data_IF_724833090709
#
_entry.id   IF_724833090709
#
_cell.length_a   1.000
_cell.length_b   1.000
_cell.length_c   1.000
_cell.angle_alpha   90.00
_cell.angle_beta   90.00
_cell.angle_gamma   90.00
#
_symmetry.space_group_name_H-M   'P 1'
#
loop_
_entity.id
_entity.type
_entity.pdbx_description
1 polymer ?
#
# COMPACT_ATOMS: atom_id res chain seq x y z
N UNK A 1 3.62 14.38 -22.24
CA UNK A 1 3.52 15.36 -20.68
C UNK A 1 4.59 15.55 -19.31
N UNK A 2 5.65 14.64 -19.12
CA UNK A 2 6.32 14.85 -18.25
C UNK A 2 7.19 16.11 -18.06
N UNK A 3 8.22 16.19 -19.78
CA UNK A 3 8.70 17.48 -20.00
C UNK A 3 8.11 18.61 -20.04
N UNK A 4 6.66 18.62 -20.51
CA UNK A 4 6.06 20.16 -20.48
C UNK A 4 5.66 19.90 -18.54
N UNK A 5 5.71 19.20 -17.62
CA UNK A 5 5.54 19.37 -16.18
C UNK A 5 6.31 19.75 -16.14
N UNK A 6 7.70 19.21 -16.52
CA UNK A 6 8.92 19.50 -15.95
C UNK A 6 9.33 21.11 -16.24
N UNK A 7 9.43 21.08 -17.65
CA UNK A 7 9.46 22.92 -18.16
C UNK A 7 8.65 24.12 -17.41
N UNK A 8 7.52 23.46 -16.41
CA UNK A 8 6.43 24.34 -16.22
C UNK A 8 7.09 23.82 -14.65
N UNK A 9 8.65 23.73 -13.94
CA UNK A 9 8.95 23.37 -12.87
C UNK A 9 7.94 22.43 -12.00
N UNK A 10 6.58 22.13 -12.58
CA UNK A 10 5.55 21.28 -11.66
C UNK A 10 6.28 19.85 -11.31
N UNK A 11 6.82 19.15 -9.82
CA UNK A 11 7.03 17.92 -9.67
C UNK A 11 6.48 18.07 -8.15
N UNK A 12 6.45 16.65 -7.90
CA UNK A 12 5.65 16.06 -6.45
C UNK A 12 6.21 16.94 -5.44
N UNK A 13 4.99 17.32 -4.77
CA UNK A 13 5.08 18.35 -3.76
C UNK A 13 4.75 20.06 -3.91
N UNK A 14 4.74 20.07 -5.25
CA UNK A 14 3.93 21.56 -5.94
C UNK A 14 2.98 21.49 -5.48
N UNK A 15 3.13 22.63 -5.27
CA UNK A 15 1.19 23.31 -4.65
C UNK A 15 0.65 23.78 -3.07
N UNK A 16 0.08 23.10 -2.39
CA UNK A 16 -0.28 23.90 -0.99
C UNK A 16 -0.63 23.04 0.06
N UNK A 17 -1.73 23.22 1.11
CA UNK A 17 -2.25 22.31 1.58
C UNK A 17 -3.29 21.57 1.12
N UNK A 18 -4.03 22.43 0.11
CA UNK A 18 -5.58 22.01 -0.30
C UNK A 18 -5.60 21.31 -1.40
N UNK A 19 -4.27 21.27 -2.51
CA UNK A 19 -4.08 21.16 -3.64
C UNK A 19 -2.73 20.58 -3.49
N UNK A 20 -2.10 19.31 -4.23
CA UNK A 20 -0.43 19.20 -4.10
C UNK A 20 -0.47 18.31 -5.25
N UNK A 21 0.82 18.18 -5.97
CA UNK A 21 1.00 17.31 -7.30
C UNK A 21 1.01 16.19 -6.23
N UNK A 22 0.91 15.03 -6.22
CA UNK A 22 1.37 13.28 -5.59
C UNK A 22 3.02 12.82 -6.67
N UNK A 23 2.91 11.63 -6.51
CA UNK A 23 3.52 10.52 -7.62
C UNK A 23 2.74 10.52 -8.60
N UNK A 24 3.60 10.32 -9.43
CA UNK A 24 3.31 9.78 -10.93
C UNK A 24 2.62 8.21 -10.57
N UNK A 25 1.59 7.95 -10.93
CA UNK A 25 1.01 6.56 -10.53
C UNK A 25 1.44 5.62 -12.46
N UNK A 26 2.22 4.83 -11.55
CA UNK A 26 2.99 3.62 -12.76
C UNK A 26 1.66 2.41 -12.52
N UNK A 27 1.77 1.31 -13.96
CA UNK A 27 1.08 0.02 -13.46
C UNK A 27 2.16 -0.74 -14.04
N UNK A 28 2.34 -1.92 -13.37
CA UNK A 28 2.88 -3.07 -13.63
C UNK A 28 2.84 -4.16 -12.84
N UNK A 29 2.72 -5.32 -13.87
CA UNK A 29 1.83 -6.09 -13.43
C UNK A 29 0.66 -6.51 -13.06
N UNK A 30 0.05 -7.70 -12.48
CA UNK A 30 -1.70 -7.56 -12.55
C UNK A 30 -2.37 -7.89 -11.08
N UNK A 31 -3.31 -8.45 -11.27
CA UNK A 31 -4.25 -8.50 -9.96
C UNK A 31 -4.59 -9.53 -9.04
N UNK A 32 -4.24 -9.17 -7.78
CA UNK A 32 -4.61 -10.45 -6.26
C UNK A 32 -5.13 -10.82 -6.92
N UNK A 33 -6.86 -10.33 -6.95
CA UNK A 33 -8.66 -10.55 -6.78
C UNK A 33 -8.36 -11.10 -8.11
N UNK A 34 -8.38 -11.13 -8.82
CA UNK A 34 -8.36 -11.69 -10.59
C UNK A 34 -7.57 -12.52 -10.98
N UNK A 35 -6.66 -12.99 -9.77
CA UNK A 35 -5.39 -14.29 -9.52
C UNK A 35 -4.47 -13.90 -10.95
N UNK A 36 -4.39 -13.11 -10.87
CA UNK A 36 -3.03 -12.54 -12.41
C UNK A 36 -1.68 -12.19 -11.93
N UNK A 37 -1.98 -11.77 -10.59
CA UNK A 37 -0.10 -11.95 -10.26
C UNK A 37 0.67 -12.55 -10.60
N UNK A 38 1.72 -12.10 -11.33
CA UNK A 38 2.80 -12.89 -11.84
C UNK A 38 3.60 -13.37 -11.06
N UNK A 39 3.69 -14.62 -10.32
CA UNK A 39 5.02 -15.35 -9.42
C UNK A 39 6.06 -16.27 -9.35
N UNK A 40 6.51 -16.24 -8.74
CA UNK A 40 7.38 -17.30 -8.79
C UNK A 40 7.55 -18.82 -9.01
N UNK A 41 6.66 -19.37 -7.75
CA UNK A 41 5.98 -20.76 -7.53
C UNK A 41 3.96 -20.63 -8.24
N UNK A 42 3.96 -21.82 -8.88
CA UNK A 42 2.67 -21.65 -9.16
C UNK A 42 1.38 -21.72 -8.04
N UNK A 43 0.08 -20.77 -8.42
CA UNK A 43 -1.10 -20.72 -7.53
C UNK A 43 -1.44 -22.15 -7.16
N UNK A 44 -1.87 -22.30 -5.97
CA UNK A 44 -2.57 -23.52 -5.06
C UNK A 44 -3.63 -23.38 -6.33
N UNK A 45 -4.08 -23.81 -7.34
CA UNK A 45 -5.11 -23.88 -8.33
C UNK A 45 -4.58 -24.52 -9.40
N UNK A 46 -5.24 -25.41 -10.13
CA UNK A 46 -5.67 -25.97 -11.67
C UNK A 46 -5.54 -24.61 -12.66
N UNK A 47 -5.01 -25.01 -13.09
CA UNK A 47 -5.07 -24.00 -14.48
C UNK A 47 -5.85 -24.33 -15.70
N UNK A 48 -6.95 -23.04 -15.69
CA UNK A 48 -7.89 -23.84 -16.39
C UNK A 48 -7.68 -24.13 -17.88
N UNK A 49 -6.44 -23.76 -18.58
CA UNK A 49 -5.85 -23.44 -19.90
C UNK A 49 -5.02 -24.81 -19.93
N UNK A 50 -4.43 -25.28 -19.19
CA UNK A 50 -3.76 -27.01 -19.38
C UNK A 50 -4.32 -28.00 -18.53
N UNK A 51 -5.03 -27.55 -17.28
CA UNK A 51 -5.70 -28.71 -16.49
C UNK A 51 -4.42 -29.20 -15.39
N UNK A 52 -3.40 -28.57 -15.24
CA UNK A 52 -2.54 -28.83 -14.37
C UNK A 52 -2.36 -27.66 -13.17
N UNK A 53 -1.28 -28.56 -12.06
CA UNK A 53 -1.08 -26.94 -11.21
C UNK A 53 0.26 -26.32 -11.73
N UNK A 54 -0.12 -25.74 -12.67
CA UNK A 54 1.26 -25.02 -13.51
C UNK A 54 0.95 -23.61 -13.77
N UNK A 55 -0.14 -22.81 -12.90
CA UNK A 55 -0.78 -21.58 -12.94
C UNK A 55 0.68 -20.58 -12.02
N UNK A 56 0.96 -20.01 -12.55
CA UNK A 56 2.11 -18.59 -12.30
C UNK A 56 1.37 -16.85 -12.68
N UNK A 57 -0.01 -17.04 -12.95
CA UNK A 57 -0.60 -15.57 -13.30
C UNK A 57 0.26 -15.91 -14.62
N UNK A 58 -0.11 -13.58 -14.95
CA UNK A 58 0.22 -13.34 -16.06
C UNK A 58 1.29 -12.62 -15.89
N UNK A 59 2.06 -12.84 -16.78
CA UNK A 59 3.66 -11.56 -16.84
C UNK A 59 3.16 -10.60 -17.16
N UNK A 60 3.79 -9.39 -16.33
CA UNK A 60 3.39 -8.22 -17.38
C UNK A 60 3.98 -7.76 -18.27
N UNK A 61 3.04 -6.51 -19.53
CA UNK A 61 3.07 -6.80 -20.92
C UNK A 61 4.52 -6.11 -20.96
N UNK A 62 4.90 -5.33 -20.24
CA UNK A 62 6.22 -4.94 -20.09
C UNK A 62 7.17 -5.55 -20.17
N UNK A 63 8.65 -5.41 -21.15
CA UNK A 63 9.72 -5.80 -20.30
C UNK A 63 10.66 -5.10 -19.57
N UNK A 64 11.80 -5.62 -19.00
CA UNK A 64 12.61 -4.90 -18.40
C UNK A 64 13.37 -3.83 -18.51
N UNK A 65 13.52 -3.20 -20.10
CA UNK A 65 14.25 -2.24 -20.34
C UNK A 65 13.23 -1.52 -20.56
N UNK A 66 12.00 -1.83 -20.77
CA UNK A 66 10.66 -0.55 -20.95
C UNK A 66 10.31 -0.20 -19.28
N UNK A 67 10.18 -1.30 -18.40
CA UNK A 67 10.12 -0.70 -17.01
C UNK A 67 11.47 -0.03 -16.48
N UNK A 68 12.56 -0.60 -17.05
CA UNK A 68 13.63 0.64 -16.51
C UNK A 68 13.86 2.02 -17.18
N UNK A 69 12.79 2.00 -18.08
CA UNK A 69 13.10 3.28 -18.88
C UNK A 69 11.88 4.12 -18.45
N UNK A 70 10.60 3.84 -17.89
CA UNK A 70 9.86 4.24 -17.22
C UNK A 70 10.30 4.36 -16.16
N UNK A 71 10.75 3.65 -15.09
CA UNK A 71 10.86 4.80 -13.58
C UNK A 71 11.70 5.24 -14.23
N UNK A 72 12.68 5.40 -14.90
CA UNK A 72 14.18 6.33 -14.94
C UNK A 72 13.72 7.52 -15.16
N UNK A 73 12.64 7.39 -16.23
CA UNK A 73 12.12 9.01 -16.81
C UNK A 73 11.41 9.74 -15.73
N UNK A 74 10.39 9.33 -14.74
CA UNK A 74 9.33 9.50 -13.90
C UNK A 74 10.68 10.15 -12.89
N UNK A 75 11.77 9.75 -12.43
CA UNK A 75 12.43 9.34 -11.47
C UNK A 75 13.31 10.49 -11.82
N UNK A 76 14.07 10.70 -13.06
CA UNK A 76 14.78 12.00 -13.95
C UNK A 76 14.29 13.12 -13.81
N UNK A 77 12.78 13.13 -13.97
CA UNK A 77 11.69 14.35 -13.89
C UNK A 77 11.53 14.87 -12.71
N UNK A 78 12.10 14.29 -11.43
CA UNK A 78 12.02 14.84 -10.29
C UNK A 78 10.55 14.40 -9.25
N UNK A 79 9.62 13.14 -9.99
CA UNK A 79 8.75 13.06 -9.33
C UNK A 79 8.75 11.45 -8.31
N UNK A 80 7.93 11.85 -7.30
CA UNK A 80 8.17 10.31 -6.35
C UNK A 80 7.26 9.63 -7.76
N UNK A 81 7.23 8.16 -7.62
CA UNK A 81 7.05 7.30 -7.94
C UNK A 81 6.30 6.51 -7.31
N UNK A 82 5.07 6.24 -7.76
CA UNK A 82 4.16 4.73 -7.36
C UNK A 82 3.85 4.28 -8.32
N UNK A 83 3.47 2.60 -7.87
CA UNK A 83 3.68 1.75 -8.79
C UNK A 83 2.80 0.42 -8.15
N UNK A 84 2.01 0.12 -9.22
CA UNK A 84 0.68 -0.59 -8.80
C UNK A 84 1.82 -2.64 -8.98
N UNK A 85 1.86 -3.11 -8.00
CA UNK A 85 2.94 -4.50 -8.34
C UNK A 85 2.32 -5.38 -6.72
N UNK A 86 1.94 -6.46 -7.57
CA UNK A 86 1.54 -7.85 -6.51
C UNK A 86 2.35 -9.04 -6.21
N UNK A 87 2.80 -9.37 -7.29
CA UNK A 87 3.09 -10.15 -7.38
C UNK A 87 4.89 -10.66 -6.86
N UNK A 88 5.51 -11.62 -6.53
CA UNK A 88 6.92 -11.57 -6.04
C UNK A 88 7.99 -11.34 -7.33
N UNK A 89 6.85 -12.02 -8.58
CA UNK A 89 7.91 -12.34 -9.79
C UNK A 89 8.32 -10.92 -10.17
N UNK A 90 6.64 -10.22 -10.37
CA UNK A 90 6.65 -8.71 -10.98
C UNK A 90 7.26 -7.41 -10.20
N UNK A 91 7.02 -7.71 -8.42
CA UNK A 91 7.78 -7.02 -7.79
C UNK A 91 9.41 -7.05 -7.67
N UNK A 92 9.87 -8.04 -7.82
CA UNK A 92 11.39 -8.30 -8.44
C UNK A 92 11.59 -7.31 -9.50
N UNK A 93 11.26 -7.43 -10.26
CA UNK A 93 11.67 -6.73 -12.00
C UNK A 93 11.15 -5.08 -11.56
N UNK A 94 10.63 -4.93 -10.89
CA UNK A 94 10.35 -3.54 -10.42
C UNK A 94 11.10 -3.06 -9.33
N UNK A 95 11.94 -3.76 -8.59
CA UNK A 95 12.98 -3.27 -7.97
C UNK A 95 14.17 -3.07 -8.30
N UNK A 96 14.33 -4.38 -9.31
CA UNK A 96 15.89 -3.77 -10.51
C UNK A 96 15.65 -2.75 -11.16
N UNK A 97 14.26 -2.37 -11.68
CA UNK A 97 14.37 -0.85 -12.23
C UNK A 97 14.23 0.34 -11.02
N UNK A 98 14.09 0.53 -9.82
CA UNK A 98 14.06 1.45 -9.21
C UNK A 98 15.60 1.19 -8.47
N UNK A 99 16.50 -0.12 -8.69
CA UNK A 99 18.10 0.30 -8.02
C UNK A 99 18.67 0.26 -8.99
N UNK A 100 18.62 0.21 -10.65
CA UNK A 100 19.05 0.87 -11.40
C UNK A 100 18.91 2.67 -11.83
N UNK A 101 18.08 2.53 -11.65
CA UNK A 101 17.54 4.23 -11.66
C UNK A 101 17.67 5.59 -10.15
N UNK A 102 18.10 4.69 -9.03
CA UNK A 102 18.65 5.65 -8.30
C UNK A 102 20.27 4.95 -7.98
N UNK A 103 20.82 4.10 -8.92
CA UNK A 103 22.01 4.00 -9.11
C UNK A 103 22.69 4.70 -10.05
N UNK A 104 21.70 5.43 -11.02
CA UNK A 104 22.24 6.59 -12.01
C UNK A 104 21.95 8.01 -11.62
N UNK A 105 20.95 7.89 -10.91
CA UNK A 105 20.92 9.52 -10.17
C UNK A 105 20.26 9.27 -8.98
N UNK A 106 21.23 9.19 -8.10
CA UNK A 106 20.42 9.12 -6.39
C UNK A 106 19.81 10.43 -6.13
N UNK A 107 19.03 10.23 -5.68
CA UNK A 107 17.93 11.18 -4.62
C UNK A 107 17.61 10.62 -3.19
N UNK A 108 18.13 11.34 -2.45
CA UNK A 108 17.87 10.98 -0.98
C UNK A 108 16.44 11.47 -0.39
N UNK A 109 15.72 10.69 0.37
CA UNK A 109 14.27 10.90 0.51
C UNK A 109 13.25 10.92 -0.70
N UNK A 110 13.68 10.09 -1.10
CA UNK A 110 12.85 9.92 -2.81
C UNK A 110 11.76 9.63 -2.45
N UNK A 111 11.05 8.79 -1.22
CA UNK A 111 9.65 7.72 -1.03
C UNK A 111 9.05 6.98 -2.12
N UNK A 112 9.93 6.64 -2.81
CA UNK A 112 8.86 5.88 -4.19
C UNK A 112 8.15 4.90 -3.83
N UNK A 113 7.25 4.46 -4.31
CA UNK A 113 6.09 3.60 -3.51
C UNK A 113 6.00 2.22 -4.58
N UNK A 114 5.97 1.28 -3.35
CA UNK A 114 5.27 -0.36 -4.27
C UNK A 114 3.56 -0.17 -3.76
N UNK A 115 2.76 -0.12 -4.76
CA UNK A 115 1.22 -0.04 -4.29
C UNK A 115 1.15 -1.45 -4.24
N UNK A 116 0.13 -2.04 -3.35
CA UNK A 116 -0.30 -3.03 -2.83
C UNK A 116 0.63 -4.24 -2.48
N UNK A 117 1.87 -4.45 -3.23
CA UNK A 117 2.85 -5.55 -2.92
C UNK A 117 2.36 -6.58 -1.98
N UNK A 118 1.57 -7.70 -2.46
CA UNK A 118 0.36 -8.62 -1.85
C UNK A 118 1.57 -9.40 -2.21
N UNK A 119 2.31 -9.96 -2.82
CA UNK A 119 3.03 -10.96 -2.14
C UNK A 119 4.48 -10.84 -2.75
N UNK A 120 5.13 -11.18 -0.76
CA UNK A 120 6.39 -11.03 -0.84
C UNK A 120 7.35 -11.68 -0.23
N UNK A 121 8.81 -11.72 -0.35
CA UNK A 121 9.49 -12.52 0.41
C UNK A 121 10.52 -11.68 1.49
N UNK A 122 10.82 -12.53 2.58
CA UNK A 122 11.92 -11.62 3.11
C UNK A 122 12.65 -10.82 2.30
N UNK A 123 13.42 -11.33 1.83
CA UNK A 123 14.31 -11.19 0.34
C UNK A 123 14.00 -9.94 -0.64
N UNK A 124 12.74 -9.85 -0.76
CA UNK A 124 12.11 -8.95 -1.44
C UNK A 124 11.68 -7.24 -0.36
N UNK A 125 11.42 -7.65 1.04
CA UNK A 125 11.57 -7.09 1.53
C UNK A 125 12.65 -6.17 2.19
N UNK A 126 13.97 -7.10 2.24
CA UNK A 126 14.85 -6.85 2.36
C UNK A 126 15.39 -5.59 1.50
N UNK A 127 15.08 -5.71 0.00
CA UNK A 127 15.28 -4.79 -0.90
C UNK A 127 14.76 -3.61 -1.05
N UNK A 128 13.53 -3.24 -0.43
CA UNK A 128 12.56 -2.42 -0.38
C UNK A 128 13.40 -1.56 0.64
N UNK A 129 13.81 -1.97 2.16
CA UNK A 129 14.29 -1.56 2.82
C UNK A 129 15.83 -0.84 2.63
N UNK A 130 16.43 -1.53 1.77
CA UNK A 130 17.83 -1.18 1.13
C UNK A 130 17.34 -0.09 0.18
N UNK A 131 16.56 -0.33 -0.27
CA UNK A 131 15.64 1.01 -1.15
C UNK A 131 15.41 1.95 -0.55
N UNK A 132 15.33 2.29 0.45
CA UNK A 132 14.58 3.13 1.17
C UNK A 132 12.89 3.20 0.52
N UNK A 133 12.17 2.48 -0.03
CA UNK A 133 11.08 2.30 -0.82
C UNK A 133 10.13 2.30 0.13
N UNK A 134 8.41 3.24 -0.12
CA UNK A 134 7.45 2.82 0.72
C UNK A 134 6.40 1.88 0.08
N UNK A 135 6.03 0.86 1.14
CA UNK A 135 4.83 0.11 0.98
C UNK A 135 3.51 0.93 1.26
N UNK A 136 2.84 0.78 0.35
CA UNK A 136 0.99 1.28 0.30
C UNK A 136 0.31 -0.01 0.57
N UNK A 137 0.41 -0.61 1.54
CA UNK A 137 -0.31 -2.27 1.92
C UNK A 137 -1.81 -2.02 1.74
N UNK A 138 -2.13 -3.01 1.08
CA UNK A 138 -4.17 -3.25 1.52
C UNK A 138 -4.36 -4.11 2.60
N UNK A 139 -5.66 -3.46 3.14
CA UNK A 139 -6.00 -3.56 4.35
C UNK A 139 -7.06 -4.12 4.24
N UNK A 140 -7.26 -4.86 3.21
CA UNK A 140 -8.69 -5.86 2.26
C UNK A 140 -9.11 -7.23 3.09
N UNK A 141 -7.80 -7.91 4.01
CA UNK A 141 -8.87 -9.54 4.10
C UNK A 141 -9.79 -9.76 4.75
N UNK A 142 -10.51 -8.41 5.27
CA UNK A 142 -12.05 -8.44 5.66
C UNK A 142 -12.56 -8.95 4.77
N UNK A 143 -13.00 -7.97 3.34
CA UNK A 143 -13.61 -8.19 2.17
C UNK A 143 -13.14 -9.11 1.10
N UNK A 144 -11.75 -9.79 1.07
CA UNK A 144 -11.08 -10.36 -0.01
C UNK A 144 -10.36 -11.08 0.43
N UNK A 145 -10.56 -12.07 1.69
CA UNK A 145 -9.40 -12.91 2.59
C UNK A 145 -10.22 -14.51 1.80
N UNK A 146 -11.10 -14.43 1.17
CA UNK A 146 -11.07 -15.50 -0.31
C UNK A 146 -10.14 -15.76 -1.22
N UNK A 147 -9.87 -14.62 -1.82
CA UNK A 147 -8.76 -13.94 -3.04
C UNK A 147 -7.49 -14.74 -2.68
N UNK A 148 -7.15 -14.87 -1.20
CA UNK A 148 -6.14 -15.24 -0.59
C UNK A 148 -5.83 -17.02 -0.89
N UNK A 149 -6.87 -17.78 -0.95
CA UNK A 149 -7.18 -18.87 -0.62
C UNK A 149 -6.11 -19.90 -2.21
N UNK A 150 -6.62 -18.81 -3.57
CA UNK A 150 -5.68 -19.22 -4.52
C UNK A 150 -4.35 -19.64 -4.62
N UNK A 151 -3.68 -18.81 -3.46
CA UNK A 151 -2.47 -18.69 -3.34
C UNK A 151 -1.58 -19.70 -2.40
N UNK A 152 -2.37 -20.88 -1.94
CA UNK A 152 -2.08 -21.56 -0.90
C UNK A 152 -1.55 -20.98 0.73
N UNK A 153 -2.31 -21.83 1.81
CA UNK A 153 -2.28 -21.35 3.04
C UNK A 153 -0.42 -21.42 3.34
N UNK A 154 0.51 -21.83 2.56
CA UNK A 154 1.93 -21.39 3.17
C UNK A 154 2.43 -20.61 2.89
N UNK A 155 1.78 -19.27 2.19
CA UNK A 155 1.59 -18.01 1.45
C UNK A 155 1.36 -16.92 2.33
N UNK A 156 0.10 -17.42 3.17
CA UNK A 156 -0.83 -16.40 3.75
C UNK A 156 0.17 -15.38 4.76
N UNK A 157 1.20 -16.02 4.97
CA UNK A 157 2.29 -15.64 6.31
C UNK A 157 2.94 -14.25 5.48
N UNK A 158 3.00 -14.49 4.16
CA UNK A 158 4.02 -13.69 3.27
C UNK A 158 3.22 -12.80 2.45
N UNK A 159 1.58 -12.83 2.40
CA UNK A 159 0.72 -11.70 1.91
C UNK A 159 0.25 -10.40 2.64
N UNK A 160 0.08 -9.14 2.36
CA UNK A 160 -0.07 -8.04 3.28
C UNK A 160 0.91 -8.32 4.55
N UNK A 161 2.42 -8.27 4.23
CA UNK A 161 3.52 -8.12 5.20
C UNK A 161 3.34 -7.11 6.11
N UNK A 162 2.18 -6.59 7.09
CA UNK A 162 2.17 -5.27 7.67
C UNK A 162 3.50 -5.21 8.82
N UNK A 163 3.31 -6.40 9.64
CA UNK A 163 4.32 -6.95 10.99
C UNK A 163 5.38 -6.80 10.80
N UNK A 164 5.82 -7.68 9.47
CA UNK A 164 6.86 -7.85 9.32
C UNK A 164 7.86 -6.96 8.73
N UNK A 165 6.74 -6.05 7.56
CA UNK A 165 7.77 -4.56 7.34
C UNK A 165 7.74 -3.52 8.51
N UNK A 166 7.10 -3.42 9.29
CA UNK A 166 7.19 -3.00 10.37
C UNK A 166 8.29 -3.19 11.18
N UNK A 167 8.75 -4.57 11.66
CA UNK A 167 9.45 -4.82 12.39
C UNK A 167 10.77 -4.43 11.85
N UNK A 168 11.02 -4.48 10.61
CA UNK A 168 12.57 -4.54 9.49
C UNK A 168 12.18 -3.08 9.51
N UNK A 169 11.34 -1.96 9.70
CA UNK A 169 11.45 -0.20 9.77
C UNK A 169 11.34 0.30 8.73
N UNK A 170 10.84 -0.70 7.93
CA UNK A 170 10.33 -0.59 6.06
C UNK A 170 8.64 1.00 6.77
N UNK A 171 8.61 2.10 6.07
CA UNK A 171 7.61 2.80 5.81
C UNK A 171 6.43 2.25 5.44
N UNK A 172 5.30 2.03 5.72
CA UNK A 172 3.93 1.37 5.25
C UNK A 172 2.65 2.01 5.59
N UNK A 173 1.86 2.25 4.66
CA UNK A 173 0.97 3.71 4.61
C UNK A 173 -0.54 2.04 3.93
N UNK A 174 -1.30 2.89 4.83
CA UNK A 174 -2.79 1.99 4.80
C UNK A 174 -3.20 2.27 3.27
N UNK A 175 -4.18 1.60 2.56
CA UNK A 175 -4.79 1.54 1.06
C UNK A 175 -5.91 0.79 0.86
N UNK A 176 -7.11 1.43 0.82
CA UNK A 176 -8.55 0.62 0.49
C UNK A 176 -8.77 0.45 -1.26
N UNK A 177 -7.73 0.86 -1.87
CA UNK A 177 -8.00 0.72 -3.41
C UNK A 177 -9.65 0.98 -3.41
N UNK A 178 -9.94 2.33 -3.41
CA UNK A 178 -11.54 2.42 -3.42
C UNK A 178 -12.08 2.41 -4.91
N UNK A 179 -13.16 1.75 -4.43
CA UNK A 179 -13.34 0.96 -5.99
C UNK A 179 -13.05 -0.50 -6.48
N UNK A 180 -12.19 -1.02 -5.55
CA UNK A 180 -12.03 -2.58 -5.18
C UNK A 180 -12.96 -3.13 -4.23
N UNK A 181 -12.54 -2.09 -2.70
CA UNK A 181 -12.53 -2.55 -1.30
C UNK A 181 -13.62 -0.65 -1.28
N UNK A 182 -14.35 -0.58 -0.54
CA UNK A 182 -15.00 -0.11 0.41
C UNK A 182 -14.14 1.15 1.12
N UNK A 183 -14.43 2.33 1.36
CA UNK A 183 -13.84 3.52 1.60
C UNK A 183 -14.27 3.74 3.52
N UNK A 184 -13.44 2.75 4.38
CA UNK A 184 -14.36 2.38 5.04
C UNK A 184 -13.32 2.52 6.54
N UNK A 185 -12.62 3.35 6.85
CA UNK A 185 -11.13 3.10 7.54
C UNK A 185 -11.32 2.45 8.81
N UNK A 186 -12.75 2.48 9.95
CA UNK A 186 -12.68 1.12 10.99
C UNK A 186 -12.39 0.10 10.85
N UNK A 187 -13.09 -0.35 9.40
CA UNK A 187 -13.01 -2.07 8.72
C UNK A 187 -11.71 -2.14 8.26
N UNK A 188 -11.21 -1.16 7.57
CA UNK A 188 -9.66 -1.47 7.42
C UNK A 188 -8.22 -1.75 8.75
N UNK A 189 -8.62 -0.83 9.37
CA UNK A 189 -8.24 -1.02 11.14
C UNK A 189 -8.46 -2.20 11.73
N UNK A 190 -9.46 -2.73 11.56
CA UNK A 190 -9.74 -4.10 12.16
C UNK A 190 -9.24 -4.82 10.89
N UNK A 191 -9.52 -4.83 10.11
CA UNK A 191 -8.37 -6.00 8.90
C UNK A 191 -7.18 -6.37 8.93
N UNK A 192 -6.50 -5.33 9.89
CA UNK A 192 -5.15 -5.07 9.92
C UNK A 192 -5.11 -6.03 11.54
N UNK A 193 -5.81 -5.55 12.12
CA UNK A 193 -5.64 -6.23 13.52
C UNK A 193 -5.85 -7.49 13.67
N UNK A 194 -7.28 -8.19 13.06
CA UNK A 194 -7.85 -9.49 13.20
C UNK A 194 -6.92 -10.53 12.50
N UNK A 195 -6.98 -10.06 10.94
CA UNK A 195 -6.39 -11.07 9.66
C UNK A 195 -7.81 -11.48 9.62
N UNK A 196 -8.46 -11.23 9.92
CA UNK A 196 -10.04 -12.11 9.47
C UNK A 196 -10.89 -11.32 8.62
N UNK A 197 -11.56 -12.84 7.90
CA UNK A 197 -12.34 -12.40 6.83
C UNK A 197 -14.01 -12.15 6.93
N UNK A 198 -15.09 -11.30 6.53
CA UNK A 198 -16.30 -11.29 6.95
C UNK A 198 -17.02 -13.03 7.50
N UNK A 199 -16.60 -13.91 6.50
CA UNK A 199 -16.59 -15.27 6.92
C UNK A 199 -16.22 -15.69 7.93
N UNK A 200 -15.50 -15.34 8.88
CA UNK A 200 -14.57 -15.56 10.26
C UNK A 200 -13.41 -16.47 10.00
N UNK A 201 -12.82 -16.40 8.61
CA UNK A 201 -11.45 -17.15 8.39
C UNK A 201 -10.28 -16.00 8.73
N UNK A 202 -9.31 -16.84 9.13
CA UNK A 202 -8.26 -16.11 9.49
C UNK A 202 -7.14 -16.51 8.62
N UNK A 203 -6.66 -15.87 8.11
CA UNK A 203 -5.41 -15.04 7.00
C UNK A 203 -3.64 -14.86 7.05
N UNK A 204 -3.07 -15.71 7.72
CA UNK A 204 -1.83 -15.35 8.09
C UNK A 204 -1.93 -14.61 9.10
N UNK A 205 -2.08 -15.10 9.98
CA UNK A 205 -2.13 -14.16 11.60
C UNK A 205 -0.99 -13.97 11.89
N UNK A 206 0.24 -14.15 11.71
CA UNK A 206 1.51 -13.59 11.89
C UNK A 206 1.78 -12.57 11.55
N UNK A 207 1.00 -11.77 10.50
CA UNK A 207 1.16 -10.51 10.07
C UNK A 207 0.18 -9.13 11.44
N UNK A 208 -0.70 -9.76 11.89
CA UNK A 208 -1.32 -9.24 12.91
C UNK A 208 -0.42 -8.14 13.41
N UNK A 209 -0.96 -6.70 13.32
CA UNK A 209 -0.64 -5.48 14.24
C UNK A 209 -1.48 -5.23 15.26
N UNK A 210 -1.11 -4.31 16.48
CA UNK A 210 -2.06 -3.50 17.40
C UNK A 210 -3.08 -2.87 16.31
N UNK A 211 -4.00 -2.27 17.19
CA UNK A 211 -4.99 -1.36 17.12
C UNK A 211 -4.39 -0.12 16.61
N UNK A 212 -2.92 0.31 17.58
CA UNK A 212 -2.42 1.48 18.20
C UNK A 212 -1.16 1.66 16.57
N UNK A 213 -0.77 0.59 16.33
CA UNK A 213 0.10 0.38 15.08
C UNK A 213 -0.85 0.51 13.67
N UNK A 214 -1.77 0.06 13.37
CA UNK A 214 -2.94 0.00 12.62
C UNK A 214 -3.68 1.43 12.00
N UNK A 215 -3.58 2.02 13.43
CA UNK A 215 -3.91 3.91 13.36
C UNK A 215 -2.66 4.29 12.96
N UNK A 216 -1.75 4.23 13.12
CA UNK A 216 -0.45 4.88 12.68
C UNK A 216 0.09 4.66 11.84
N UNK A 217 -0.48 3.35 10.81
CA UNK A 217 -0.08 3.02 9.28
C UNK A 217 -1.90 3.98 8.77
N UNK A 218 -2.28 3.95 9.28
CA UNK A 218 -3.60 5.16 8.50
C UNK A 218 -3.67 6.27 8.75
N UNK A 219 -2.57 7.04 9.41
CA UNK A 219 -2.51 8.00 9.52
C UNK A 219 -0.99 8.93 9.12
N UNK A 220 -0.02 8.27 10.57
CA UNK A 220 1.25 8.93 10.21
C UNK A 220 2.05 8.20 8.76
N UNK A 221 2.06 7.23 8.59
CA UNK A 221 2.17 6.23 7.45
C UNK A 221 1.86 6.76 6.44
N UNK A 222 0.28 7.31 6.11
CA UNK A 222 -0.15 7.64 5.16
C UNK A 222 0.22 9.23 4.92
N UNK A 223 0.50 9.90 5.83
CA UNK A 223 1.29 11.69 5.98
C UNK A 223 2.37 11.29 4.98
N UNK A 224 3.11 10.41 5.71
CA UNK A 224 4.72 10.23 5.14
C UNK A 224 4.82 10.00 3.78
N UNK A 225 4.29 9.22 3.40
CA UNK A 225 4.04 7.87 2.27
C UNK A 225 3.89 9.24 1.01
N UNK A 226 3.09 10.69 1.18
CA UNK A 226 3.53 11.93 0.51
C UNK A 226 3.47 13.15 1.03
N UNK A 227 4.76 12.92 1.92
CA UNK A 227 5.87 13.92 2.22
C UNK A 227 4.62 15.04 3.08
N UNK A 228 3.72 14.55 4.14
CA UNK A 228 2.66 15.90 4.82
C UNK A 228 2.72 15.20 6.09
N UNK A 229 3.76 14.08 6.45
CA UNK A 229 4.16 13.58 8.24
C UNK A 229 4.22 15.16 8.98
N UNK A 230 4.74 16.26 8.80
CA UNK A 230 5.15 17.42 9.14
C UNK A 230 4.09 18.84 9.56
N UNK A 231 2.82 18.30 8.67
CA UNK A 231 1.29 18.82 8.81
C UNK A 231 0.49 18.36 9.22
N UNK A 232 0.60 16.97 8.94
CA UNK A 232 -0.99 15.77 9.27
C UNK A 232 -0.54 14.44 9.43
N UNK A 233 -1.88 14.25 10.05
CA UNK A 233 -1.31 12.61 10.14
C UNK A 233 -1.26 12.36 12.28
N UNK A 234 -0.87 13.34 12.99
CA UNK A 234 -1.03 13.20 14.32
C UNK A 234 -1.45 14.38 14.86
N UNK A 235 -1.80 14.45 16.20
CA UNK A 235 -2.42 15.90 16.79
C UNK A 235 -1.51 16.56 17.75
N UNK A 236 -0.95 17.10 16.96
CA UNK A 236 0.28 18.15 17.27
C UNK A 236 0.43 19.58 17.18
N UNK A 237 0.89 20.14 18.16
CA UNK A 237 0.98 21.76 17.68
C UNK A 237 1.73 22.32 16.69
N UNK A 238 1.40 23.15 15.83
CA UNK A 238 1.60 23.22 14.61
C UNK A 238 1.36 22.52 13.16
N UNK A 239 0.81 21.39 14.00
CA UNK A 239 0.15 20.64 12.62
C UNK A 239 -1.22 21.11 12.32
N UNK A 240 -2.21 21.01 10.45
CA UNK A 240 -3.36 21.02 10.91
C UNK A 240 -4.01 20.29 11.74
N UNK A 241 -5.27 21.63 11.95
CA UNK A 241 -6.53 21.01 13.02
C UNK A 241 -7.21 19.36 11.63
N UNK A 242 -6.61 18.72 11.17
CA UNK A 242 -7.36 17.63 11.01
C UNK A 242 -7.57 16.44 11.54
N UNK A 243 -8.93 16.06 11.96
CA UNK A 243 -9.10 15.58 12.59
C UNK A 243 -10.23 14.50 13.08
N UNK A 244 -10.73 13.20 13.48
CA UNK A 244 -12.01 12.89 13.51
C UNK A 244 -12.38 12.21 14.90
N UNK A 245 -13.84 12.54 15.31
CA UNK A 245 -14.61 12.31 16.40
C UNK A 245 -14.96 11.02 16.31
N UNK A 246 -14.60 9.84 17.11
CA UNK A 246 -14.93 8.28 17.22
C UNK A 246 -16.45 8.25 18.12
N UNK A 247 -16.51 7.56 17.94
CA UNK A 247 -17.76 6.87 18.75
C UNK A 247 -17.68 6.30 19.99
N UNK A 248 -16.17 5.42 19.71
CA UNK A 248 -15.67 4.75 20.87
C UNK A 248 -13.69 4.67 20.14
N UNK A 249 -13.37 4.35 21.67
CA UNK A 249 -11.79 3.96 21.34
C UNK A 249 -11.56 2.80 20.43
N UNK A 250 -10.71 2.91 19.40
CA UNK A 250 -10.38 1.89 19.08
C UNK A 250 -9.04 0.92 19.30
N UNK A 251 -8.74 1.83 20.49
CA UNK A 251 -7.52 0.41 21.03
C UNK A 251 -7.94 0.20 22.66
N UNK A 252 -9.05 0.67 22.67
CA UNK A 252 -10.59 0.11 24.06
C UNK A 252 -11.11 -0.89 23.40
N UNK A 253 -11.70 -1.26 22.76
CA UNK A 253 -12.41 -1.78 22.40
C UNK A 253 -12.42 -3.56 22.07
N UNK A 254 -13.52 -4.59 22.23
CA UNK A 254 -12.56 -5.78 21.59
C UNK A 254 -12.44 -5.35 20.09
N UNK A 255 -11.38 -6.02 19.66
CA UNK A 255 -10.61 -5.86 18.13
C UNK A 255 -11.78 -6.47 17.20
N UNK A 256 -12.60 -7.28 17.15
CA UNK A 256 -13.66 -7.35 16.32
C UNK A 256 -14.93 -6.74 16.45
N UNK A 257 -15.06 -5.64 17.27
CA UNK A 257 -16.00 -4.26 17.31
C UNK A 257 -15.29 -3.35 16.94
N UNK A 258 -14.13 -2.97 16.51
CA UNK A 258 -13.63 -2.22 15.73
C UNK A 258 -13.97 -1.06 14.51
N UNK A 259 -14.53 -2.36 13.40
CA UNK A 259 -15.94 -1.56 12.28
C UNK A 259 -16.87 -0.97 12.75
N UNK A 260 -17.39 -1.39 14.01
CA UNK A 260 -18.73 -0.87 14.24
C UNK A 260 -18.40 0.20 14.95
N UNK A 261 -17.19 0.82 14.95
CA UNK A 261 -16.94 2.45 15.49
C UNK A 261 -17.51 3.84 14.16
N UNK A 262 -18.59 4.65 14.90
CA UNK A 262 -18.73 4.97 14.11
C UNK A 262 -18.15 6.51 14.22
N UNK A 263 -18.28 7.56 12.97
CA UNK A 263 -17.42 9.10 12.80
C UNK A 263 -18.69 9.40 13.15
N UNK A 264 -18.12 10.17 14.35
CA UNK A 264 -19.40 11.78 15.19
C UNK A 264 -18.99 12.58 14.39
N UNK A 265 -17.68 13.03 14.15
CA UNK A 265 -17.38 14.33 13.59
C UNK A 265 -16.23 14.24 12.64
N UNK A 266 -16.27 14.91 11.76
CA UNK A 266 -14.82 15.16 10.90
C UNK A 266 -14.35 16.79 10.84
N UNK A 267 -13.28 17.03 10.88
CA UNK A 267 -12.51 18.21 11.10
C UNK A 267 -11.64 18.61 10.03
N UNK A 268 -11.62 19.52 9.20
CA UNK A 268 -10.47 19.35 8.38
C UNK A 268 -10.13 21.15 8.25
N UNK A 269 -8.48 21.23 8.34
CA UNK A 269 -8.41 23.04 8.84
C UNK A 269 -8.95 23.49 9.53
N UNK A 270 -9.94 23.12 11.01
CA UNK A 270 -10.26 23.97 12.02
C UNK A 270 -11.65 23.59 11.14
N UNK A 271 -12.32 23.56 10.45
CA UNK A 271 -14.16 23.58 9.98
C UNK A 271 -14.31 22.15 10.29
N UNK A 272 -15.63 22.04 10.79
CA UNK A 272 -16.65 20.77 10.85
C UNK A 272 -16.90 20.60 9.52
N UNK A 273 -16.30 19.70 8.64
CA UNK A 273 -16.83 19.27 7.18
C UNK A 273 -17.95 17.56 7.45
N UNK A 274 -17.89 17.39 8.92
CA UNK A 274 -19.03 16.73 8.52
C UNK A 274 -19.30 16.23 10.06
N UNK A 275 -20.62 16.13 10.25
CA UNK A 275 -21.70 15.74 11.96
C UNK A 275 -22.24 14.48 11.30
N UNK A 276 -21.89 13.41 12.32
CA UNK A 276 -22.74 12.25 12.62
C UNK A 276 -23.99 11.94 13.31
N UNK A 277 -24.45 11.39 13.25
CA UNK A 277 -25.83 11.49 14.03
C UNK A 277 -25.70 10.56 15.77
#
# INVERSE_FOLDING_TARGET
>A
YLDEFRAGGLGTGFGNSWVKVGPIKAHHGNSLSGRTAWLFEPYDMVNPATGERDYYGIPPDQTQSELDSLIFTIHEAGFQVGVHSNGDREITMLLDAFEKALARLPRSDHRHRIEHASVVSPAILQRVKELELVLVLHSYVYEHGDKMEAFGADRWSMMHTNRLALDMGIPVAGNSDYGVSAAIPMLRIQSLVTRTSAEGKVYGPEQRISPEEAIRVWTMGSAYSVFEEDIKGSIEVGKLADFVVLSSDPTAVPVDEIKDITIRMTVVGGGIVYEGN
#
